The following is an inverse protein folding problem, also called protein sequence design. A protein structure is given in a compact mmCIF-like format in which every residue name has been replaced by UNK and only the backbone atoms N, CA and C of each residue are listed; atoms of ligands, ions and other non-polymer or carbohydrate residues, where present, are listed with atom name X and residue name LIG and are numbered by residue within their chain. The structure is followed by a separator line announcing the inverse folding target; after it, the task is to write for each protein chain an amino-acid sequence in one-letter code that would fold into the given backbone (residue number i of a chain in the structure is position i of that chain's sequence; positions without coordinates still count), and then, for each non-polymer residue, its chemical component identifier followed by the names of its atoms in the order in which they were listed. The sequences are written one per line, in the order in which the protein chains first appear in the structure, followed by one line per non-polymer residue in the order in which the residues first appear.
data_IF_326611648136
#
_entry.id   IF_326611648136
#
_cell.length_a   1.000
_cell.length_b   1.000
_cell.length_c   1.000
_cell.angle_alpha   90.00
_cell.angle_beta   90.00
_cell.angle_gamma   90.00
#
_symmetry.space_group_name_H-M   'P 1'
#
loop_
_entity.id
_entity.type
_entity.pdbx_description
1 polymer ?
#
# COMPACT_ATOMS: atom_id res chain seq x y z
N UNK A 1 20.42 -10.27 6.16
CA UNK A 1 19.35 -9.37 5.27
C UNK A 1 18.53 -10.45 4.73
N UNK A 2 17.09 -10.74 5.17
CA UNK A 2 15.78 -11.24 4.93
C UNK A 2 15.20 -10.50 3.33
N UNK A 3 15.33 -10.95 2.26
CA UNK A 3 14.64 -10.55 0.57
C UNK A 3 13.38 -11.04 1.05
N UNK A 4 12.45 -10.20 0.88
CA UNK A 4 11.10 -10.67 1.33
C UNK A 4 10.29 -9.63 0.76
N UNK A 5 9.11 -9.82 0.40
CA UNK A 5 7.91 -8.16 0.46
C UNK A 5 8.09 -7.63 1.58
N UNK A 6 8.33 -6.51 0.96
CA UNK A 6 7.69 -4.51 1.70
C UNK A 6 6.61 -4.34 1.71
N UNK A 7 6.11 -3.98 2.69
CA UNK A 7 4.71 -3.40 2.63
C UNK A 7 4.58 -2.25 1.75
N UNK A 8 5.83 -1.72 2.04
CA UNK A 8 5.91 0.30 1.33
C UNK A 8 6.35 -0.07 -0.73
N UNK A 9 6.61 -1.58 -1.04
CA UNK A 9 6.90 -1.67 -2.45
C UNK A 9 5.57 -2.07 -2.91
N UNK A 10 4.63 -2.89 -1.88
CA UNK A 10 3.57 -3.46 -2.60
C UNK A 10 2.57 -2.39 -2.29
N UNK A 11 2.53 -1.43 -1.49
CA UNK A 11 1.25 -0.24 -1.92
C UNK A 11 1.99 -0.01 -2.84
N UNK A 12 2.72 1.02 -3.00
CA UNK A 12 3.29 1.75 -3.95
C UNK A 12 3.14 1.15 -5.41
N UNK A 13 3.72 -0.02 -5.83
CA UNK A 13 3.35 -0.68 -7.01
C UNK A 13 1.97 -1.24 -7.16
N UNK A 14 1.39 -1.38 -6.00
CA UNK A 14 -0.65 -1.52 -5.69
C UNK A 14 -1.11 -0.57 -6.52
N UNK A 15 -0.80 0.93 -6.17
CA UNK A 15 -1.34 1.72 -6.31
C UNK A 15 -0.98 2.50 -7.71
N UNK A 16 -0.23 2.13 -8.44
CA UNK A 16 0.75 2.46 -9.91
C UNK A 16 -0.07 1.91 -10.87
N UNK A 17 -0.10 0.45 -10.42
CA UNK A 17 -0.37 -0.52 -11.15
C UNK A 17 -2.42 0.02 -11.48
N UNK A 18 -2.39 -0.20 -10.12
CA UNK A 18 -4.10 0.20 -10.22
C UNK A 18 -4.62 1.26 -10.66
N UNK A 19 -3.83 2.37 -11.52
CA UNK A 19 -4.16 3.74 -12.10
C UNK A 19 -4.37 3.30 -13.67
N UNK A 20 -3.50 2.35 -14.13
CA UNK A 20 -4.04 1.74 -15.60
C UNK A 20 -5.18 0.79 -15.62
N UNK A 21 -5.03 -0.17 -14.87
CA UNK A 21 -5.68 -1.85 -14.56
C UNK A 21 -6.49 -1.83 -13.65
N UNK A 22 -7.95 -2.06 -13.75
CA UNK A 22 -8.57 -2.69 -12.41
C UNK A 22 -7.72 -3.89 -12.09
N UNK A 23 -7.79 -3.44 -10.31
CA UNK A 23 -6.99 -5.10 -9.84
C UNK A 23 -8.02 -6.32 -9.85
N UNK A 24 -7.20 -7.54 -10.31
CA UNK A 24 -7.83 -8.86 -10.40
C UNK A 24 -8.15 -8.79 -12.24
N UNK A 25 -8.08 -8.14 -13.10
CA UNK A 25 -7.45 -7.77 -14.31
C UNK A 25 -6.66 -9.14 -14.49
N UNK A 26 -6.72 -9.58 -16.02
CA UNK A 26 -5.31 -10.02 -16.79
C UNK A 26 -4.64 -8.85 -17.01
N UNK A 27 -4.83 -7.52 -16.96
CA UNK A 27 -4.01 -6.59 -17.24
C UNK A 27 -2.75 -6.07 -16.28
N UNK A 28 -3.43 -6.43 -15.06
CA UNK A 28 -3.52 -6.26 -13.96
C UNK A 28 -1.65 -6.86 -13.88
N UNK A 29 -2.00 -8.00 -13.72
CA UNK A 29 -0.91 -8.98 -13.75
C UNK A 29 0.23 -9.07 -14.74
N UNK A 30 -0.19 -8.50 -15.93
CA UNK A 30 0.99 -8.36 -16.88
C UNK A 30 1.37 -6.73 -16.40
N UNK A 31 1.34 -6.16 -16.55
CA UNK A 31 1.80 -4.97 -15.65
C UNK A 31 2.29 -4.83 -14.64
N UNK A 32 1.97 -5.13 -13.41
CA UNK A 32 2.79 -5.56 -12.31
C UNK A 32 3.80 -6.54 -12.44
N UNK A 33 4.07 -7.34 -13.67
CA UNK A 33 5.33 -7.91 -14.00
C UNK A 33 6.14 -7.46 -14.70
N UNK A 34 5.33 -6.47 -15.49
CA UNK A 34 5.97 -5.33 -16.51
C UNK A 34 7.37 -4.65 -15.87
N UNK A 35 6.44 -3.84 -14.73
CA UNK A 35 6.68 -2.97 -13.75
C UNK A 35 8.20 -3.57 -13.05
N UNK A 36 7.90 -5.31 -12.43
CA UNK A 36 8.83 -5.95 -11.67
C UNK A 36 10.10 -6.13 -12.56
N UNK A 37 10.09 -5.84 -14.32
CA UNK A 37 10.99 -6.30 -14.76
C UNK A 37 11.62 -5.29 -15.37
N UNK A 38 11.15 -3.91 -14.87
CA UNK A 38 11.50 -2.87 -15.51
C UNK A 38 12.49 -2.24 -14.38
N UNK A 39 11.85 -1.89 -12.86
CA UNK A 39 12.45 -1.74 -11.85
C UNK A 39 13.60 -2.61 -11.19
N UNK A 40 14.18 -4.26 -11.91
CA UNK A 40 14.83 -4.54 -11.99
C UNK A 40 15.86 -4.41 -12.48
N UNK A 41 15.68 -4.05 -13.92
CA UNK A 41 16.66 -3.72 -15.00
C UNK A 41 17.07 -2.41 -14.48
N UNK A 42 16.44 -1.37 -13.83
CA UNK A 42 16.83 -0.28 -13.09
C UNK A 42 17.93 -0.30 -12.06
N UNK A 43 17.90 -1.39 -11.25
CA UNK A 43 18.60 -1.81 -9.62
C UNK A 43 19.71 -2.54 -10.21
N UNK A 44 19.79 -3.29 -12.00
CA UNK A 44 21.19 -3.55 -12.08
C UNK A 44 22.03 -2.58 -12.99
N UNK A 45 20.86 -1.55 -13.65
CA UNK A 45 21.52 -0.37 -14.26
C UNK A 45 22.85 0.64 -13.09
N UNK A 46 21.67 0.85 -12.37
CA UNK A 46 22.32 1.38 -11.24
C UNK A 46 23.10 1.15 -10.67
N UNK A 47 22.87 0.10 -9.73
CA UNK A 47 24.20 -0.79 -9.53
C UNK A 47 25.10 -0.91 -10.00
N UNK A 48 25.50 -1.52 -11.38
CA UNK A 48 27.10 -1.49 -12.04
C UNK A 48 27.03 0.02 -12.25
N UNK A 49 26.48 1.26 -12.56
CA UNK A 49 26.90 2.34 -12.41
C UNK A 49 27.51 2.93 -11.06
N UNK A 50 27.50 2.21 -9.88
CA UNK A 50 27.78 2.39 -8.39
C UNK A 50 27.05 3.59 -7.97
N UNK A 51 25.91 3.80 -8.36
CA UNK A 51 24.91 5.32 -8.08
C UNK A 51 24.57 4.87 -6.60
N UNK A 52 25.27 4.10 -5.93
CA UNK A 52 24.51 3.90 -4.74
C UNK A 52 24.58 5.06 -3.45
N UNK A 53 25.84 5.96 -4.14
CA UNK A 53 25.81 7.81 -3.20
C UNK A 53 24.30 8.87 -3.73
N UNK A 54 23.94 8.48 -4.77
CA UNK A 54 22.37 8.81 -4.77
C UNK A 54 21.26 8.63 -3.88
N UNK A 55 21.48 7.47 -3.09
CA UNK A 55 20.44 7.32 -1.81
C UNK A 55 21.17 7.99 -0.78
N UNK A 56 22.09 8.82 -0.49
CA UNK A 56 22.36 9.56 0.61
C UNK A 56 21.75 10.56 0.28
N UNK A 57 20.95 11.39 -0.56
CA UNK A 57 20.55 12.78 -0.81
C UNK A 57 19.09 12.39 -0.38
N UNK A 58 18.53 11.36 -0.17
CA UNK A 58 17.45 11.54 0.62
C UNK A 58 17.66 11.78 2.25
N UNK A 59 16.80 12.99 2.73
CA UNK A 59 16.83 13.63 3.61
C UNK A 59 16.23 12.95 4.77
N UNK A 60 17.27 12.23 5.76
CA UNK A 60 16.42 11.52 7.09
C UNK A 60 14.79 11.72 7.39
N UNK A 61 14.58 13.62 7.64
CA UNK A 61 13.43 13.85 7.98
C UNK A 61 12.42 12.98 7.29
N UNK A 62 12.43 13.08 5.87
CA UNK A 62 11.86 12.87 4.33
C UNK A 62 11.37 10.87 4.44
N UNK A 63 12.39 10.29 4.85
CA UNK A 63 12.41 9.23 4.55
C UNK A 63 11.42 8.43 6.25
N UNK A 64 11.55 9.47 7.41
CA UNK A 64 10.35 9.13 8.46
C UNK A 64 9.09 9.23 8.35
N UNK A 65 8.90 10.99 7.87
CA UNK A 65 7.56 11.20 7.31
C UNK A 65 7.22 10.58 6.40
N UNK A 66 7.99 9.76 5.52
CA UNK A 66 6.89 8.88 4.05
C UNK A 66 6.58 7.51 5.07
N UNK A 67 7.69 6.66 6.36
CA UNK A 67 7.35 5.38 6.99
C UNK A 67 6.00 5.39 7.71
N UNK A 68 6.36 6.81 8.70
CA UNK A 68 5.02 7.05 9.33
C UNK A 68 3.53 7.11 8.60
N UNK A 69 3.75 7.69 7.12
CA UNK A 69 2.42 7.99 6.43
C UNK A 69 2.53 6.83 6.32
N UNK A 70 3.04 6.02 5.59
CA UNK A 70 2.78 4.49 4.82
C UNK A 70 1.87 3.38 6.12
N UNK A 71 2.63 3.53 7.45
CA UNK A 71 1.90 3.33 8.83
C UNK A 71 0.30 3.70 8.82
N UNK A 72 0.16 4.93 8.86
CA UNK A 72 -1.31 4.99 8.70
C UNK A 72 -1.94 4.61 7.78
N UNK A 73 -1.66 5.09 6.44
CA UNK A 73 -2.11 4.19 5.17
C UNK A 73 -2.66 2.64 5.69
N UNK A 74 -1.58 2.36 5.98
CA UNK A 74 -1.75 0.76 6.10
C UNK A 74 -2.94 -0.02 7.34
N UNK A 75 -2.92 0.99 8.62
CA UNK A 75 -3.65 0.79 9.63
C UNK A 75 -5.32 1.03 8.86
N UNK A 76 -5.51 2.33 8.53
CA UNK A 76 -6.59 2.75 7.65
C UNK A 76 -7.11 1.91 6.71
N UNK A 77 -6.00 1.18 6.09
CA UNK A 77 -6.72 -0.23 4.88
C UNK A 77 -7.21 -1.13 5.55
N UNK A 78 -6.59 -1.36 6.67
CA UNK A 78 -7.11 -2.92 7.71
C UNK A 78 -8.39 -2.46 8.63
N UNK A 79 -8.63 -1.65 8.95
CA UNK A 79 -9.23 -1.74 9.73
C UNK A 79 -11.10 -2.07 9.52
N UNK A 80 -11.56 -1.62 7.87
CA UNK A 80 -12.58 -2.29 7.48
C UNK A 80 -12.60 -4.06 7.56
N UNK A 81 -11.32 -4.42 7.19
CA UNK A 81 -11.22 -6.00 7.67
C UNK A 81 -11.48 -6.59 9.11
N UNK A 82 -10.79 -5.95 10.21
CA UNK A 82 -10.92 -5.64 11.27
C UNK A 82 -12.55 -5.43 12.06
N UNK A 83 -12.81 -4.86 12.12
CA UNK A 83 -14.55 -4.90 11.63
C UNK A 83 -15.02 -5.79 10.92
N UNK A 84 -15.46 -6.13 10.22
CA UNK A 84 -16.05 -7.32 9.28
C UNK A 84 -17.23 -6.45 8.52
N UNK A 85 -16.73 -4.86 8.39
CA UNK A 85 -17.09 -4.07 7.16
C UNK A 85 -16.87 -4.34 5.78
N UNK A 86 -17.75 -4.49 4.49
CA UNK A 86 -17.23 -4.61 3.34
C UNK A 86 -16.43 -3.59 3.02
N UNK A 87 -16.02 -4.05 2.16
CA UNK A 87 -14.30 -3.34 1.18
C UNK A 87 -14.88 -2.46 1.17
N UNK A 88 -14.43 -0.91 1.91
CA UNK A 88 -14.26 -0.13 1.11
C UNK A 88 -13.35 0.52 0.13
N UNK A 89 -13.77 1.25 -0.89
CA UNK A 89 -12.93 1.52 -2.05
C UNK A 89 -12.34 2.67 -2.21
N UNK A 90 -11.23 3.40 -2.28
CA UNK A 90 -11.01 4.61 -2.60
C UNK A 90 -10.28 4.91 -1.97
N UNK A 91 -9.86 6.17 -1.88
CA UNK A 91 -8.67 7.20 -1.04
C UNK A 91 -8.46 6.79 0.20
N UNK A 92 -7.52 6.98 0.76
CA UNK A 92 -7.19 7.28 2.38
C UNK A 92 -8.56 7.95 3.10
N UNK A 93 -8.34 9.04 2.26
CA UNK A 93 -9.79 10.05 3.00
C UNK A 93 -10.90 9.70 2.58
N UNK A 94 -11.21 8.77 1.66
CA UNK A 94 -12.65 8.54 1.56
C UNK A 94 -12.61 7.02 2.17
N UNK A 95 -11.80 6.22 2.82
CA UNK A 95 -11.65 5.52 3.50
C UNK A 95 -11.91 5.76 5.01
N UNK A 96 -11.57 7.04 5.35
CA UNK A 96 -11.46 7.32 6.95
C UNK A 96 -13.03 8.16 6.96
N UNK A 97 -13.80 8.99 6.22
CA UNK A 97 -14.94 9.36 5.94
C UNK A 97 -15.74 8.15 6.04
N UNK A 98 -15.63 7.29 5.34
CA UNK A 98 -16.85 5.77 5.21
C UNK A 98 -16.26 5.26 6.63
N UNK A 99 -15.16 5.23 6.87
CA UNK A 99 -15.26 4.51 8.25
C UNK A 99 -16.23 5.03 9.69
N UNK A 100 -16.01 6.44 9.64
CA UNK A 100 -16.47 7.17 10.21
C UNK A 100 -18.06 7.32 10.51
N UNK A 101 -18.62 7.57 8.98
CA UNK A 101 -20.28 6.87 8.86
C UNK A 101 -20.21 5.61 9.31
N UNK A 102 -19.71 4.65 9.16
CA UNK A 102 -19.99 3.38 9.62
C UNK A 102 -20.26 2.77 10.80
N UNK A 103 -19.44 4.08 11.46
CA UNK A 103 -18.83 3.79 13.11
C UNK A 103 -20.70 3.86 14.22
N UNK A 104 -21.27 4.57 13.69
CA UNK A 104 -22.57 4.97 14.32
C UNK A 104 -23.41 3.78 13.76
N UNK A 105 -23.55 2.72 12.92
CA UNK A 105 -24.29 1.68 12.35
C UNK A 105 -23.40 0.23 13.35
N UNK A 106 -22.09 0.39 13.79
CA UNK A 106 -21.96 -0.52 14.87
C UNK A 106 -22.38 -0.15 15.90
N UNK A 107 -24.06 -0.81 16.07
CA UNK A 107 -24.59 -0.92 17.59
C UNK A 107 -23.68 -2.21 18.08
N UNK A 108 -23.14 -2.06 19.58
CA UNK A 108 -22.44 -2.93 20.50
C UNK A 108 -23.28 -4.50 20.67
N UNK A 109 -23.83 -4.74 19.51
CA UNK A 109 -24.31 -6.01 19.53
C UNK A 109 -24.20 -6.91 18.73
N UNK A 110 -23.63 -6.79 17.69
CA UNK A 110 -23.23 -7.14 16.26
C UNK A 110 -21.92 -7.96 17.03
N UNK A 111 -20.41 -7.21 17.88
CA UNK A 111 -19.84 -7.91 17.99
C UNK A 111 -19.77 -9.29 19.39
N UNK A 112 -20.98 -8.73 19.80
CA UNK A 112 -20.96 -10.04 20.58
C UNK A 112 -21.61 -11.09 20.39
N UNK A 113 -22.31 -11.69 18.96
CA UNK A 113 -23.34 -12.45 18.88
C UNK A 113 -22.23 -13.51 17.20
N UNK A 114 -20.79 -13.33 17.19
CA UNK A 114 -20.13 -13.81 16.15
C UNK A 114 -19.29 -14.28 17.13
N UNK A 115 -19.51 -15.30 18.36
CA UNK A 115 -18.84 -16.25 18.67
C UNK A 115 -19.36 -17.68 18.90
#
# INVERSE_FOLDING_TARGET
MVVGPDSATALISGVTVSALAASGSQDYLVLTSAMAVIVGFCFLLFGSLKMGWVADFIPTPVMKAFVQGLVWVTIVGQIPKLLGLHPISGGFLQKLIQILEQLPDLHPLTALRRN
#
